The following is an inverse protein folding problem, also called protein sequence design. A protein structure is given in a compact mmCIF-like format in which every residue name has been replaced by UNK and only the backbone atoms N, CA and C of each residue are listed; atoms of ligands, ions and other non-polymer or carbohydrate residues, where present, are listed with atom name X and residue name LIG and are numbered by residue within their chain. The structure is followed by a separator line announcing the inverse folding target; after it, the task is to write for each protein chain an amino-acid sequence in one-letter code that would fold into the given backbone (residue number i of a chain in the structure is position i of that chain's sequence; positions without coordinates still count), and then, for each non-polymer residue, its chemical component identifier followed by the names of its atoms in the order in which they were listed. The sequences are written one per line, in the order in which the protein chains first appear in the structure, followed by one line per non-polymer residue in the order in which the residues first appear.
data_IF_992836679124
#
_entry.id   IF_992836679124
#
_cell.length_a   1.000
_cell.length_b   1.000
_cell.length_c   1.000
_cell.angle_alpha   90.00
_cell.angle_beta   90.00
_cell.angle_gamma   90.00
#
_symmetry.space_group_name_H-M   'P 1'
#
loop_
_entity.id
_entity.type
_entity.pdbx_description
1 polymer ?
#
# COMPACT_ATOMS: atom_id res chain seq x y z
N UNK A 1 -20.83 -12.07 18.98
CA UNK A 1 -19.71 -10.81 19.22
C UNK A 1 -18.78 -11.18 18.26
N UNK A 2 -18.21 -12.07 17.50
CA UNK A 2 -16.97 -12.83 17.07
C UNK A 2 -17.25 -12.43 15.63
N UNK A 3 -18.12 -12.40 15.23
CA UNK A 3 -17.79 -12.33 13.92
C UNK A 3 -18.46 -11.22 13.11
N UNK A 4 -18.53 -9.81 13.72
CA UNK A 4 -17.91 -8.75 13.47
C UNK A 4 -16.58 -8.33 13.32
N UNK A 5 -15.69 -8.43 14.11
CA UNK A 5 -14.60 -8.14 14.55
C UNK A 5 -13.60 -9.04 13.58
N UNK A 6 -14.07 -9.94 13.35
CA UNK A 6 -13.22 -10.82 11.70
C UNK A 6 -13.64 -10.45 10.64
N UNK A 7 -14.91 -9.99 10.48
CA UNK A 7 -15.27 -8.63 9.40
C UNK A 7 -14.79 -8.10 9.21
N UNK A 8 -14.49 -6.94 10.23
CA UNK A 8 -13.57 -5.62 10.23
C UNK A 8 -11.49 -5.92 9.84
N UNK A 9 -11.34 -6.78 10.67
CA UNK A 9 -9.66 -7.70 9.96
C UNK A 9 -10.07 -8.04 8.19
N UNK A 10 -10.67 -8.92 7.77
CA UNK A 10 -10.72 -9.17 6.67
C UNK A 10 -10.57 -7.77 5.68
N UNK A 11 -11.60 -7.26 5.77
CA UNK A 11 -11.70 -5.62 5.40
C UNK A 11 -10.32 -4.74 5.30
N UNK A 12 -10.45 -4.92 6.55
CA UNK A 12 -9.11 -4.33 6.72
C UNK A 12 -7.67 -5.21 5.86
N UNK A 13 -7.65 -5.87 5.96
CA UNK A 13 -6.40 -6.93 5.31
C UNK A 13 -6.80 -6.40 3.65
N UNK A 14 -8.21 -6.69 3.07
CA UNK A 14 -8.70 -6.04 2.00
C UNK A 14 -8.51 -4.79 1.27
N UNK A 15 -8.68 -3.90 1.89
CA UNK A 15 -8.23 -2.62 2.09
C UNK A 15 -6.46 -2.35 1.94
N UNK A 16 -6.01 -3.20 3.11
CA UNK A 16 -4.70 -2.76 2.89
C UNK A 16 -3.73 -3.35 1.77
N UNK A 17 -4.29 -4.14 1.23
CA UNK A 17 -3.74 -4.88 0.26
C UNK A 17 -4.38 -5.07 -1.43
N UNK A 18 -5.62 -4.46 -1.65
CA UNK A 18 -6.14 -4.23 -2.67
C UNK A 18 -5.72 -2.46 -2.99
N UNK A 19 -5.48 -1.81 -2.10
CA UNK A 19 -5.27 -0.28 -2.85
C UNK A 19 -3.70 -0.57 -2.57
N UNK A 20 -2.73 -1.01 -1.80
CA UNK A 20 -1.02 -1.22 -2.72
C UNK A 20 -1.08 -1.76 -3.54
N UNK A 21 -2.02 -2.79 -4.02
CA UNK A 21 -1.73 -3.72 -5.55
C UNK A 21 -1.49 -2.91 -6.64
N UNK A 22 -3.14 -1.90 -6.12
CA UNK A 22 -3.64 -0.99 -7.49
C UNK A 22 -2.52 0.62 -7.38
N UNK A 23 -2.00 0.91 -6.76
CA UNK A 23 -1.00 1.76 -6.47
C UNK A 23 0.73 1.65 -6.93
N UNK A 24 0.48 -0.06 -7.19
CA UNK A 24 1.70 -0.53 -7.04
C UNK A 24 1.69 -0.47 -8.69
N UNK A 25 0.52 -1.13 -8.97
CA UNK A 25 0.30 -1.42 -10.43
C UNK A 25 0.29 -0.85 -11.34
N UNK A 26 -0.64 0.36 -11.10
CA UNK A 26 -0.41 1.73 -11.61
C UNK A 26 0.67 2.19 -11.99
N UNK A 27 1.49 2.36 -10.60
CA UNK A 27 2.70 2.92 -10.91
C UNK A 27 3.56 2.39 -11.92
N UNK A 28 4.02 0.63 -11.56
CA UNK A 28 4.25 0.42 -12.39
C UNK A 28 4.52 0.20 -14.02
N UNK A 29 3.02 -0.03 -14.84
CA UNK A 29 2.04 0.43 -15.60
C UNK A 29 2.50 2.29 -16.27
N UNK A 30 2.73 2.72 -15.49
CA UNK A 30 2.97 4.05 -15.90
C UNK A 30 4.42 4.13 -16.32
N UNK A 31 5.18 3.52 -15.56
CA UNK A 31 6.54 3.52 -16.15
C UNK A 31 7.45 2.70 -16.99
N UNK A 32 6.75 1.27 -17.53
CA UNK A 32 6.72 0.66 -18.63
C UNK A 32 6.17 2.01 -19.91
N UNK A 33 5.19 2.38 -19.72
CA UNK A 33 4.55 3.07 -20.58
C UNK A 33 5.02 4.21 -20.96
N UNK A 34 6.22 5.30 -19.99
CA UNK A 34 6.91 6.10 -20.01
C UNK A 34 8.51 5.58 -20.93
N UNK A 35 8.98 4.14 -20.07
CA UNK A 35 10.74 3.32 -20.81
C UNK A 35 9.86 3.45 -22.32
N UNK A 36 8.56 3.34 -22.77
CA UNK A 36 8.47 2.34 -23.92
C UNK A 36 8.49 3.74 -24.79
N UNK A 37 8.21 5.06 -24.16
CA UNK A 37 7.96 6.21 -25.25
C UNK A 37 9.03 6.81 -25.16
N UNK A 38 9.69 7.16 -24.10
CA UNK A 38 11.20 7.69 -23.77
C UNK A 38 12.00 7.57 -23.08
N UNK A 39 12.60 6.18 -23.79
CA UNK A 39 14.05 5.36 -23.22
C UNK A 39 15.14 6.32 -23.19
N UNK A 40 15.30 7.46 -22.24
CA UNK A 40 16.19 8.13 -21.94
C UNK A 40 16.73 7.71 -20.98
N UNK A 41 17.71 7.80 -19.84
CA UNK A 41 18.28 7.43 -18.45
C UNK A 41 17.75 8.60 -17.61
N UNK A 42 17.87 9.92 -18.20
CA UNK A 42 17.00 10.78 -17.16
C UNK A 42 15.99 11.11 -17.03
N UNK A 43 15.26 10.68 -18.00
CA UNK A 43 13.53 10.27 -17.68
C UNK A 43 13.22 9.11 -16.86
N UNK A 44 14.31 8.31 -16.21
CA UNK A 44 14.12 7.17 -16.05
C UNK A 44 14.19 6.82 -14.54
N UNK A 45 14.99 7.99 -13.88
CA UNK A 45 15.48 8.26 -12.67
C UNK A 45 14.56 9.12 -11.66
N UNK A 46 14.07 10.58 -12.67
CA UNK A 46 13.21 11.06 -11.98
C UNK A 46 11.87 10.55 -11.97
N UNK A 47 11.28 9.37 -12.79
CA UNK A 47 10.22 8.19 -12.95
C UNK A 47 10.31 7.48 -11.26
N UNK A 48 11.62 6.63 -11.20
CA UNK A 48 11.67 5.77 -10.61
C UNK A 48 12.06 6.18 -9.08
N UNK A 49 12.09 7.38 -8.66
CA UNK A 49 11.76 8.68 -7.41
C UNK A 49 9.75 8.71 -7.11
N UNK A 50 9.32 9.30 -8.55
CA UNK A 50 8.31 9.04 -8.41
C UNK A 50 7.30 8.57 -8.01
N UNK A 51 8.13 7.32 -8.93
CA UNK A 51 7.07 5.47 -8.73
C UNK A 51 7.44 5.09 -7.47
N UNK A 52 8.30 5.35 -6.58
CA UNK A 52 8.57 5.13 -5.19
C UNK A 52 7.47 6.15 -4.18
N UNK A 53 7.76 7.22 -4.39
CA UNK A 53 7.01 8.62 -3.75
C UNK A 53 5.74 8.59 -3.55
N UNK A 54 4.97 7.85 -5.17
CA UNK A 54 3.38 8.73 -5.35
C UNK A 54 2.54 7.23 -4.45
N UNK A 55 3.04 5.99 -4.59
CA UNK A 55 2.70 5.02 -3.57
C UNK A 55 2.86 5.02 -2.66
N UNK A 56 3.89 5.89 -2.00
CA UNK A 56 4.02 6.31 -0.22
C UNK A 56 2.94 7.57 0.05
N UNK A 57 2.13 8.18 -0.74
CA UNK A 57 1.12 8.91 -0.24
C UNK A 57 -0.34 7.99 -0.65
N UNK A 58 0.05 8.08 -1.85
CA UNK A 58 -1.47 7.06 -2.39
C UNK A 58 -2.21 5.79 -1.61
N UNK A 59 -0.86 5.02 -0.93
CA UNK A 59 -1.93 3.88 0.11
C UNK A 59 -1.84 4.06 1.07
N UNK A 60 -1.27 5.00 2.40
CA UNK A 60 -1.99 5.85 2.96
C UNK A 60 -3.45 6.15 3.11
N UNK A 61 -3.64 6.74 1.75
CA UNK A 61 -5.08 8.42 1.83
C UNK A 61 -5.63 7.03 0.98
N UNK A 62 -5.46 5.90 0.51
CA UNK A 62 -6.07 5.23 -0.01
C UNK A 62 -6.72 3.86 0.95
N UNK A 63 -5.96 3.43 2.09
CA UNK A 63 -6.41 2.92 2.76
C UNK A 63 -6.89 3.47 3.85
N UNK A 64 -6.78 4.52 4.28
CA UNK A 64 -7.67 5.71 5.37
C UNK A 64 -9.10 5.45 5.29
N UNK A 65 -9.63 6.10 4.19
CA UNK A 65 -10.87 6.07 3.44
C UNK A 65 -11.98 4.45 3.94
N UNK A 66 -11.35 3.35 3.64
CA UNK A 66 -12.17 2.01 3.44
C UNK A 66 -12.13 2.34 5.31
N UNK A 67 -10.94 2.20 6.14
CA UNK A 67 -10.92 1.70 7.42
C UNK A 67 -12.01 2.84 8.42
N UNK A 68 -12.08 4.14 7.71
CA UNK A 68 -12.80 4.67 8.18
C UNK A 68 -14.23 4.81 8.25
N UNK A 69 -14.75 3.78 6.82
CA UNK A 69 -16.10 3.41 6.80
C UNK A 69 -16.13 2.26 7.93
N UNK A 70 -15.36 1.69 8.02
CA UNK A 70 -15.51 0.16 8.39
C UNK A 70 -15.45 0.84 10.14
N UNK A 71 -15.48 1.78 10.39
CA UNK A 71 -15.17 2.71 12.20
C UNK A 71 -13.92 2.22 13.04
N UNK A 72 -12.95 1.72 12.00
CA UNK A 72 -11.79 1.40 12.95
C UNK A 72 -10.95 2.23 13.83
N UNK A 73 -10.72 2.42 14.93
CA UNK A 73 -10.58 3.44 15.76
C UNK A 73 -9.01 3.68 15.59
N UNK A 74 -8.46 5.20 15.56
CA UNK A 74 -6.88 5.14 15.07
C UNK A 74 -7.31 5.10 13.72
N UNK A 75 -8.16 4.57 12.33
CA UNK A 75 -7.73 4.60 11.25
C UNK A 75 -6.35 5.06 10.77
N UNK A 76 -6.54 6.48 11.14
CA UNK A 76 -5.30 7.74 10.42
C UNK A 76 -4.17 7.41 10.71
N UNK A 77 -3.63 6.62 12.06
CA UNK A 77 -2.33 5.96 12.59
C UNK A 77 -2.02 4.33 11.79
N UNK A 78 -3.17 4.20 11.48
CA UNK A 78 -3.09 3.03 10.62
C UNK A 78 -2.74 2.96 9.31
N UNK A 79 -3.21 4.15 8.69
CA UNK A 79 -3.38 4.47 7.32
C UNK A 79 -1.68 4.93 7.05
N UNK A 80 -1.84 5.68 7.90
CA UNK A 80 -0.30 6.14 8.10
C UNK A 80 1.03 5.31 8.17
N UNK A 81 1.14 4.48 8.93
CA UNK A 81 1.46 2.96 9.35
C UNK A 81 2.34 2.28 8.46
N UNK A 82 1.40 2.38 7.48
CA UNK A 82 1.28 1.75 6.17
C UNK A 82 2.41 1.60 5.47
N UNK A 83 2.82 3.48 5.30
CA UNK A 83 4.27 3.65 4.77
C UNK A 83 5.42 2.64 5.31
N UNK A 84 5.70 2.25 6.22
CA UNK A 84 7.03 1.44 7.15
C UNK A 84 6.58 0.31 5.96
N UNK A 85 5.92 -0.71 6.57
CA UNK A 85 5.67 -2.20 5.48
C UNK A 85 6.22 -2.01 3.49
N UNK A 86 5.48 -0.77 3.21
CA UNK A 86 5.47 -0.02 2.12
C UNK A 86 7.09 0.14 1.55
N UNK A 87 7.61 0.74 2.45
CA UNK A 87 9.55 1.13 2.06
C UNK A 87 9.92 -0.02 2.48
N UNK A 88 9.74 -1.27 3.38
CA UNK A 88 10.55 -1.75 3.98
C UNK A 88 10.62 -2.93 2.73
N UNK A 89 9.49 -3.31 1.89
CA UNK A 89 8.70 -3.95 0.80
C UNK A 89 10.03 -3.39 -0.49
N UNK A 90 10.15 -2.29 -0.73
CA UNK A 90 10.45 -1.55 -2.08
C UNK A 90 11.98 -0.86 -1.62
N UNK A 91 12.29 -0.45 -0.67
CA UNK A 91 14.04 0.01 -0.62
C UNK A 91 15.09 -1.15 -1.25
N UNK A 92 15.00 -2.59 -0.75
CA UNK A 92 15.75 -3.83 -1.31
C UNK A 92 15.65 -3.86 -2.42
N UNK A 93 14.69 -3.14 -3.63
CA UNK A 93 14.70 -3.54 -4.84
C UNK A 93 14.21 -1.99 -5.32
N UNK A 94 14.86 -1.10 -5.08
CA UNK A 94 15.26 0.10 -5.41
C UNK A 94 15.47 0.79 -7.03
N UNK A 95 16.66 -0.45 -6.96
CA UNK A 95 17.91 -0.37 -8.74
C UNK A 95 17.06 -1.08 -9.44
N UNK A 96 15.93 -2.32 -9.44
CA UNK A 96 15.15 -3.05 -9.91
C UNK A 96 13.86 -2.72 -10.01
N UNK A 97 13.47 -3.14 -11.32
CA UNK A 97 12.03 -3.16 -11.87
C UNK A 97 11.96 -4.58 -11.60
N UNK A 98 11.71 -5.10 -10.49
CA UNK A 98 11.49 -6.59 -10.46
C UNK A 98 9.76 -6.58 -9.80
N UNK A 99 8.83 -6.90 -10.57
CA UNK A 99 7.58 -6.99 -10.14
C UNK A 99 6.80 -7.87 -8.71
N UNK A 100 7.76 -8.85 -8.60
CA UNK A 100 7.74 -9.48 -7.01
C UNK A 100 7.73 -8.39 -5.98
N UNK A 101 8.12 -7.08 -6.04
CA UNK A 101 8.23 -6.20 -4.99
C UNK A 101 6.26 -5.77 -4.83
N UNK A 102 6.28 -5.73 -6.04
CA UNK A 102 4.12 -5.41 -5.81
C UNK A 102 3.41 -6.35 -5.07
N UNK A 103 4.03 -7.85 -4.62
CA UNK A 103 3.65 -8.59 -4.73
C UNK A 103 3.86 -8.70 -2.79
N UNK A 104 5.10 -8.49 -2.58
CA UNK A 104 5.47 -8.58 -1.37
C UNK A 104 5.47 -7.11 -0.34
N UNK A 105 4.73 -5.93 -0.97
CA UNK A 105 4.40 -4.97 -0.50
C UNK A 105 2.97 -4.97 0.01
N UNK A 106 2.52 -5.46 -0.94
CA UNK A 106 0.95 -6.33 -1.12
C UNK A 106 0.17 -7.17 0.33
N UNK A 107 1.39 -8.24 0.37
CA UNK A 107 1.45 -9.06 1.51
C UNK A 107 1.68 -8.13 2.85
N UNK A 108 3.10 -7.37 2.62
CA UNK A 108 3.15 -6.83 3.99
C UNK A 108 2.03 -5.59 4.60
N UNK A 109 2.00 -4.95 3.80
CA UNK A 109 0.66 -3.91 4.01
C UNK A 109 -0.69 -4.71 4.38
N UNK A 110 -1.38 -5.81 3.41
CA UNK A 110 -2.12 -6.33 4.29
C UNK A 110 -2.27 -7.08 5.53
N UNK A 111 -0.88 -7.39 5.79
CA UNK A 111 -0.91 -8.67 7.05
C UNK A 111 -0.69 -7.36 8.34
N UNK A 112 -0.16 -6.32 7.47
CA UNK A 112 0.30 -4.96 8.76
C UNK A 112 -1.45 -4.52 8.85
N UNK A 113 -2.06 -4.12 7.83
CA UNK A 113 -3.62 -3.44 8.10
C UNK A 113 -4.22 -4.16 9.03
N UNK A 114 -4.50 -5.83 8.67
CA UNK A 114 -5.42 -6.55 9.14
C UNK A 114 -4.98 -6.66 10.72
N UNK A 115 -3.35 -6.71 11.10
CA UNK A 115 -2.88 -7.43 12.36
C UNK A 115 -3.26 -5.91 13.29
N UNK A 116 -3.04 -4.67 12.66
CA UNK A 116 -3.43 -3.23 13.68
C UNK A 116 -5.55 -3.55 13.76
N UNK A 117 -5.89 -3.37 12.47
CA UNK A 117 -7.87 -3.70 12.77
C UNK A 117 -7.67 -4.61 13.71
N UNK A 118 -6.99 -5.92 14.20
CA UNK A 118 -7.50 -7.22 14.76
C UNK A 118 -6.62 -6.61 16.22
N UNK A 119 -5.54 -5.90 16.71
CA UNK A 119 -5.50 -5.57 18.04
C UNK A 119 -6.64 -4.21 18.53
N UNK A 120 -6.83 -3.56 17.26
CA UNK A 120 -7.81 -2.41 17.81
C UNK A 120 -9.26 -2.61 18.88
N UNK A 121 -8.74 -1.75 20.56
CA UNK A 121 -10.60 -2.32 20.97
C UNK A 121 -11.78 -1.80 19.83
N UNK A 122 -12.86 -2.50 20.13
CA UNK A 122 -13.57 -1.87 19.07
C UNK A 122 -14.46 -0.81 19.85
N UNK A 123 -14.77 0.32 19.20
CA UNK A 123 -15.47 1.40 19.69
C UNK A 123 -16.85 0.63 20.25
N UNK A 124 -17.45 1.09 21.52
CA UNK A 124 -18.26 0.63 21.57
C UNK A 124 -19.94 1.52 21.09
#
# INVERSE_FOLDING_TARGET
MATGKLRQVTWGVAAGGGVTFLAMALTFAAGRAVDASWPTPDANIGLGLLMLAAPAVAIPLGVWYPLRQLRVPAAGLVATGTVLPYLGACLPFAGSAWPGRIVVATVLVAAYTGAMVGVLPRKP
#
